data_IF_824838982894
#
_entry.id   IF_824838982894
#
_cell.length_a   1.000
_cell.length_b   1.000
_cell.length_c   1.000
_cell.angle_alpha   90.00
_cell.angle_beta   90.00
_cell.angle_gamma   90.00
#
_symmetry.space_group_name_H-M   'P 1'
#
loop_
_entity.id
_entity.type
_entity.pdbx_description
1 polymer ?
#
# COMPACT_ATOMS: atom_id res chain seq x y z
N UNK A 1 37.37 40.04 -16.97
CA UNK A 1 35.80 40.27 -16.95
C UNK A 1 34.94 38.92 -16.84
N UNK A 2 35.33 38.36 -15.24
CA UNK A 2 34.50 37.13 -15.11
C UNK A 2 33.03 37.47 -15.42
N UNK A 3 32.19 36.96 -16.35
CA UNK A 3 30.74 36.74 -16.46
C UNK A 3 29.95 36.34 -15.10
N UNK A 4 29.30 37.12 -14.72
CA UNK A 4 28.38 36.63 -13.72
C UNK A 4 27.74 35.60 -13.52
N UNK A 5 27.48 35.24 -14.79
CA UNK A 5 26.42 33.77 -15.25
C UNK A 5 27.65 32.92 -15.28
N UNK A 6 29.07 32.70 -14.94
CA UNK A 6 30.08 31.62 -14.79
C UNK A 6 29.72 31.35 -13.08
N UNK A 7 29.68 32.61 -12.64
CA UNK A 7 29.60 32.43 -10.39
C UNK A 7 27.42 31.24 -10.48
N UNK A 8 27.12 31.70 -11.07
CA UNK A 8 25.57 31.10 -10.82
C UNK A 8 25.44 29.50 -11.29
N UNK A 9 26.39 29.21 -12.28
CA UNK A 9 26.27 28.12 -12.96
C UNK A 9 27.56 27.24 -11.75
N UNK A 10 28.54 27.67 -11.21
CA UNK A 10 29.04 27.45 -10.47
C UNK A 10 28.32 26.89 -9.31
N UNK A 11 27.57 27.48 -8.58
CA UNK A 11 26.85 27.19 -7.26
C UNK A 11 25.93 26.26 -7.69
N UNK A 12 25.32 26.48 -8.74
CA UNK A 12 24.33 25.10 -9.09
C UNK A 12 24.69 23.87 -9.08
N UNK A 13 26.15 23.68 -10.11
CA UNK A 13 26.54 22.36 -10.29
C UNK A 13 26.74 21.81 -8.24
N UNK A 14 27.22 22.74 -7.52
CA UNK A 14 27.89 22.36 -6.25
C UNK A 14 26.60 22.27 -5.38
N UNK A 15 25.22 22.32 -5.21
CA UNK A 15 23.84 21.64 -4.55
C UNK A 15 23.83 20.08 -5.20
N UNK A 16 24.28 19.39 -4.64
CA UNK A 16 24.15 18.16 -4.62
C UNK A 16 22.69 18.02 -3.97
N UNK A 17 22.06 17.09 -5.15
CA UNK A 17 20.73 17.10 -4.95
C UNK A 17 20.99 15.55 -4.28
N UNK A 18 20.38 15.00 -3.12
CA UNK A 18 20.25 13.78 -2.48
C UNK A 18 18.80 12.98 -2.59
N UNK A 19 18.69 12.18 -3.38
CA UNK A 19 17.31 11.06 -3.34
C UNK A 19 17.41 10.07 -2.30
N UNK A 20 16.00 9.68 -1.56
CA UNK A 20 16.11 9.43 -0.34
C UNK A 20 15.32 8.31 -1.50
N UNK A 21 16.02 6.84 -0.91
CA UNK A 21 14.85 5.78 -1.14
C UNK A 21 13.23 5.69 -0.58
N UNK A 22 12.52 5.21 -1.81
CA UNK A 22 11.18 5.32 -2.01
C UNK A 22 11.01 4.43 -0.51
N UNK A 23 9.61 4.66 0.09
CA UNK A 23 8.50 3.82 1.23
C UNK A 23 9.10 2.58 1.42
N UNK A 24 9.04 1.45 -0.62
CA UNK A 24 8.77 0.09 -0.11
C UNK A 24 10.98 -0.30 -0.36
N UNK A 25 11.45 0.71 -0.55
CA UNK A 25 12.56 0.03 -0.77
C UNK A 25 13.43 -0.36 -2.28
N UNK A 26 13.95 -0.78 -3.10
CA UNK A 26 14.07 -1.21 -4.28
C UNK A 26 12.63 -2.43 -4.68
N UNK A 27 12.14 -1.96 -6.07
CA UNK A 27 11.71 -2.70 -6.87
C UNK A 27 12.01 -4.25 -7.06
N UNK A 28 13.27 -4.29 -7.46
CA UNK A 28 13.61 -5.31 -7.12
C UNK A 28 13.19 -5.62 -8.93
N UNK A 29 13.37 -7.56 -9.60
CA UNK A 29 13.35 -7.68 -10.77
C UNK A 29 12.18 -8.92 -10.97
N UNK A 30 11.81 -9.41 -9.98
CA UNK A 30 10.26 -10.32 -9.96
C UNK A 30 9.39 -10.04 -8.70
N UNK A 31 8.33 -10.47 -8.53
CA UNK A 31 7.41 -10.51 -7.43
C UNK A 31 7.92 -11.41 -6.02
N UNK A 32 9.01 -12.27 -6.35
CA UNK A 32 9.51 -12.47 -5.33
C UNK A 32 10.66 -11.86 -4.62
N UNK A 33 11.09 -10.25 -5.26
CA UNK A 33 12.16 -9.83 -4.86
C UNK A 33 11.74 -8.71 -3.35
N UNK A 34 11.26 -9.19 -2.48
CA UNK A 34 11.11 -8.50 -1.07
C UNK A 34 12.45 -7.99 -0.71
N UNK A 35 12.21 -7.17 0.21
CA UNK A 35 13.08 -6.46 1.06
C UNK A 35 12.20 -6.35 2.84
N UNK A 36 13.39 -5.26 3.62
CA UNK A 36 13.08 -5.04 4.97
C UNK A 36 12.23 -4.15 4.99
N UNK A 37 12.29 -3.08 4.03
CA UNK A 37 10.63 -1.81 3.84
C UNK A 37 10.05 -2.41 3.73
N UNK A 38 9.69 -3.47 2.54
CA UNK A 38 8.12 -3.61 2.83
C UNK A 38 7.72 -4.75 3.83
N UNK A 39 8.48 -5.25 4.75
CA UNK A 39 8.80 -6.33 5.39
C UNK A 39 7.85 -4.92 7.04
N UNK A 40 8.30 -4.05 7.03
CA UNK A 40 8.17 -3.22 7.97
C UNK A 40 6.82 -2.29 7.61
N UNK A 41 6.99 -1.88 6.45
CA UNK A 41 5.22 -1.22 5.84
C UNK A 41 4.05 -2.25 6.08
N UNK A 42 4.65 -3.77 5.82
CA UNK A 42 3.32 -5.01 6.29
C UNK A 42 2.96 -4.73 6.99
N UNK A 43 4.16 -5.08 7.94
CA UNK A 43 3.70 -4.91 9.21
C UNK A 43 3.65 -3.45 10.30
N UNK A 44 3.34 -2.48 9.75
CA UNK A 44 2.60 -1.06 10.17
C UNK A 44 1.41 -1.03 9.65
N UNK A 45 1.42 -1.46 8.50
CA UNK A 45 0.03 -1.33 8.00
C UNK A 45 -1.24 -2.41 8.34
N UNK A 46 -0.77 -3.35 8.46
CA UNK A 46 -1.83 -4.13 8.96
C UNK A 46 -2.00 -4.40 10.74
N UNK A 47 -0.69 -4.37 11.56
CA UNK A 47 -0.95 -3.78 12.55
C UNK A 47 -2.29 -2.47 13.15
N UNK A 48 -2.21 -1.17 12.00
CA UNK A 48 -2.45 -0.17 12.66
C UNK A 48 -4.44 -0.56 12.33
N UNK A 49 -4.42 -1.26 10.81
CA UNK A 49 -5.82 -1.82 10.17
C UNK A 49 -6.52 -3.08 11.38
N UNK A 50 -5.46 -3.94 11.91
CA UNK A 50 -6.29 -4.59 12.87
C UNK A 50 -6.86 -3.66 14.16
N UNK A 51 -5.94 -2.93 14.59
CA UNK A 51 -6.38 -1.96 15.76
C UNK A 51 -7.63 -1.41 15.67
N UNK A 52 -7.22 -0.88 14.53
CA UNK A 52 -8.66 0.52 14.24
C UNK A 52 -9.84 -0.49 13.80
N UNK A 53 -9.89 -2.07 13.61
CA UNK A 53 -11.16 -2.95 13.74
C UNK A 53 -11.63 -3.36 14.74
N UNK A 54 -10.77 -2.78 15.59
CA UNK A 54 -10.83 -3.57 17.07
C UNK A 54 -10.57 -4.59 17.01
N UNK A 55 -9.50 -5.42 16.46
CA UNK A 55 -9.15 -6.41 16.90
C UNK A 55 -7.72 -6.87 17.86
N UNK A 56 -8.26 -7.44 18.57
CA UNK A 56 -6.50 -7.83 19.21
C UNK A 56 -5.62 -8.53 18.68
N UNK A 57 -5.49 -9.09 17.65
CA UNK A 57 -4.81 -9.55 16.67
C UNK A 57 -5.17 -10.32 15.19
N UNK A 58 -4.50 -10.05 14.18
CA UNK A 58 -4.97 -10.61 12.87
C UNK A 58 -5.39 -11.98 13.06
N UNK A 59 -4.32 -12.74 13.88
CA UNK A 59 -5.50 -14.32 14.11
C UNK A 59 -7.19 -14.15 15.02
N UNK A 60 -6.94 -13.20 15.36
CA UNK A 60 -8.06 -12.96 15.98
C UNK A 60 -9.23 -12.46 14.82
N UNK A 61 -8.94 -11.57 14.47
CA UNK A 61 -10.20 -11.21 12.94
C UNK A 61 -10.21 -12.33 11.80
N UNK A 62 -8.91 -12.90 11.33
CA UNK A 62 -8.91 -14.09 10.82
C UNK A 62 -10.18 -15.42 11.75
N UNK A 63 -10.07 -15.54 12.42
CA UNK A 63 -10.95 -16.80 13.09
C UNK A 63 -12.42 -16.31 13.53
N UNK A 64 -12.66 -15.09 13.11
CA UNK A 64 -14.12 -14.87 12.50
C UNK A 64 -14.36 -13.96 11.54
N UNK A 65 -13.60 -14.58 10.59
CA UNK A 65 -13.84 -14.77 8.88
C UNK A 65 -13.75 -13.23 8.41
N UNK A 66 -12.72 -12.89 9.16
CA UNK A 66 -12.63 -10.87 8.57
C UNK A 66 -10.94 -10.70 7.81
N UNK A 67 -11.06 -10.51 6.80
CA UNK A 67 -9.86 -10.37 5.56
C UNK A 67 -9.61 -8.76 5.39
N UNK A 68 -8.29 -8.24 5.35
CA UNK A 68 -8.11 -6.84 5.24
C UNK A 68 -7.86 -6.57 3.89
N UNK A 69 -8.57 -6.04 3.08
CA UNK A 69 -7.91 -5.30 1.06
C UNK A 69 -7.20 -3.96 1.60
N UNK A 70 -5.74 -4.18 1.28
CA UNK A 70 -5.08 -2.80 1.04
C UNK A 70 -5.44 -2.50 -0.59
N UNK A 71 -5.77 -1.48 -0.64
CA UNK A 71 -6.27 -1.01 -1.90
C UNK A 71 -5.29 -0.04 -2.07
N UNK A 72 -3.85 -0.10 -3.47
CA UNK A 72 -3.28 1.24 -3.93
C UNK A 72 -3.79 1.34 -5.16
N UNK A 73 -2.94 2.41 -5.98
CA UNK A 73 -3.37 2.87 -7.24
C UNK A 73 -3.57 2.46 -8.31
N UNK A 74 -2.43 1.37 -8.26
CA UNK A 74 -2.31 0.56 -9.40
C UNK A 74 -1.61 1.65 -10.45
N UNK A 75 -0.35 0.83 -11.63
CA UNK A 75 0.00 1.74 -12.62
C UNK A 75 -0.04 0.39 -13.60
N UNK A 76 0.30 1.13 -15.01
CA UNK A 76 0.66 0.52 -16.22
C UNK A 76 2.65 0.36 -16.35
N UNK A 77 3.27 1.34 -15.35
CA UNK A 77 4.50 1.50 -15.63
C UNK A 77 4.90 -0.01 -14.84
N UNK A 78 6.38 -0.73 -14.67
CA UNK A 78 6.89 -2.16 -14.71
C UNK A 78 7.16 -1.82 -13.47
N UNK A 79 7.08 -0.59 -12.60
CA UNK A 79 6.99 -0.94 -11.00
C UNK A 79 5.60 -1.23 -10.47
N UNK A 80 4.50 -1.45 -10.96
CA UNK A 80 3.22 -2.49 -10.70
C UNK A 80 3.71 -3.29 -10.03
N UNK A 81 4.55 -4.39 -10.17
CA UNK A 81 4.94 -5.48 -9.67
C UNK A 81 5.08 -5.23 -8.11
N UNK A 82 5.40 -3.83 -7.91
CA UNK A 82 5.51 -3.98 -5.98
C UNK A 82 4.24 -3.82 -5.42
N UNK A 83 3.24 -4.22 -6.12
CA UNK A 83 2.45 -4.57 -5.55
C UNK A 83 2.02 -5.92 -5.28
N UNK A 84 2.48 -6.55 -6.31
CA UNK A 84 2.82 -8.51 -6.18
C UNK A 84 3.86 -8.80 -4.77
N UNK A 85 4.44 -7.82 -5.30
CA UNK A 85 6.11 -7.91 -3.88
C UNK A 85 4.97 -7.83 -2.83
N UNK A 86 4.24 -6.81 -2.16
CA UNK A 86 3.62 -6.47 -0.77
C UNK A 86 2.52 -7.52 -1.02
N UNK A 87 2.11 -8.15 -1.77
CA UNK A 87 1.58 -9.77 -1.12
C UNK A 87 2.10 -10.49 -0.99
N UNK A 88 3.35 -10.92 -1.59
CA UNK A 88 4.31 -11.75 -1.17
C UNK A 88 4.70 -11.54 -0.24
N UNK A 89 4.86 -10.90 0.44
CA UNK A 89 5.47 -10.27 1.80
C UNK A 89 4.64 -10.42 2.93
N UNK A 90 3.35 -10.61 2.46
CA UNK A 90 2.29 -10.79 3.59
C UNK A 90 1.79 -12.15 3.57
N UNK A 91 2.61 -12.74 2.71
CA UNK A 91 2.58 -14.14 2.78
C UNK A 91 3.54 -15.13 3.41
N UNK A 92 4.48 -14.41 3.44
CA UNK A 92 5.63 -14.41 4.31
C UNK A 92 5.94 -14.29 5.40
N UNK A 93 4.96 -12.96 5.80
CA UNK A 93 4.44 -12.78 7.07
C UNK A 93 3.57 -13.78 7.94
N UNK A 94 3.11 -14.94 7.05
CA UNK A 94 1.91 -15.46 7.72
C UNK A 94 0.63 -14.50 7.71
N UNK A 95 0.68 -13.66 6.88
CA UNK A 95 -0.76 -12.71 6.92
C UNK A 95 -1.81 -13.28 6.19
N UNK A 96 -2.61 -14.98 5.83
CA UNK A 96 -2.53 -14.86 5.10
C UNK A 96 -4.67 -14.89 4.88
N UNK A 97 -4.83 -13.66 6.05
CA UNK A 97 -6.46 -13.03 5.62
C UNK A 97 -6.07 -11.44 5.55
N UNK A 98 -5.25 -11.23 4.48
CA UNK A 98 -4.24 -10.03 3.98
C UNK A 98 -4.13 -10.17 2.77
N UNK A 99 -4.79 -9.19 1.70
CA UNK A 99 -4.71 -8.79 0.40
C UNK A 99 -4.85 -7.83 -0.56
N UNK A 100 -3.92 -8.00 -1.24
CA UNK A 100 -3.15 -6.72 -1.95
C UNK A 100 -4.25 -6.10 -3.04
N UNK A 101 -5.07 -5.03 -3.75
CA UNK A 101 -5.40 -4.70 -4.60
C UNK A 101 -5.07 -3.53 -5.31
N UNK A 102 -5.60 -2.92 -5.83
CA UNK A 102 -5.35 -1.81 -7.01
C UNK A 102 -6.43 -1.07 -7.74
N UNK A 103 -6.54 0.37 -7.75
CA UNK A 103 -7.73 1.03 -8.18
C UNK A 103 -7.80 0.57 -9.98
N UNK A 104 -6.50 0.85 -10.39
CA UNK A 104 -6.37 0.68 -11.75
C UNK A 104 -6.46 -0.71 -12.58
N UNK A 105 -6.54 -2.15 -11.18
CA UNK A 105 -6.37 -3.71 -11.90
C UNK A 105 -5.20 -3.57 -12.93
N UNK A 106 -4.14 -2.89 -11.87
CA UNK A 106 -2.73 -3.00 -12.62
C UNK A 106 -1.74 -3.83 -11.83
N UNK A 107 -1.41 -4.84 -11.46
CA UNK A 107 -1.44 -5.74 -12.24
C UNK A 107 -3.02 -6.71 -12.30
N UNK A 108 -3.24 -7.52 -13.09
CA UNK A 108 -4.67 -7.62 -13.12
C UNK A 108 -5.06 -8.41 -12.10
N UNK A 109 -4.06 -9.30 -11.23
CA UNK A 109 -4.51 -10.06 -10.45
C UNK A 109 -5.05 -9.10 -9.11
N UNK A 110 -4.88 -7.88 -9.29
CA UNK A 110 -5.12 -6.97 -7.95
C UNK A 110 -6.25 -6.18 -8.50
N UNK A 111 -7.20 -6.40 -9.65
CA UNK A 111 -8.47 -5.99 -9.97
C UNK A 111 -9.23 -6.27 -8.98
N UNK A 112 -10.34 -5.47 -8.85
CA UNK A 112 -11.51 -5.76 -7.39
C UNK A 112 -12.11 -7.03 -7.59
N UNK A 113 -12.29 -7.40 -8.95
CA UNK A 113 -13.18 -8.75 -8.80
C UNK A 113 -12.23 -9.93 -8.89
N UNK A 114 -10.90 -9.65 -9.62
CA UNK A 114 -10.09 -10.80 -8.94
C UNK A 114 -9.60 -11.07 -7.39
N UNK A 115 -9.61 -9.75 -6.70
CA UNK A 115 -9.51 -9.61 -5.25
C UNK A 115 -10.84 -10.60 -4.74
N UNK A 116 -11.80 -9.96 -5.34
CA UNK A 116 -13.27 -11.12 -4.44
C UNK A 116 -13.87 -12.30 -4.79
N UNK A 117 -12.81 -12.49 -6.16
CA UNK A 117 -12.27 -13.83 -6.53
C UNK A 117 -11.42 -14.87 -4.93
N UNK A 118 -10.34 -14.03 -4.98
CA UNK A 118 -9.42 -15.06 -4.25
C UNK A 118 -9.83 -14.75 -2.66
N UNK A 119 -10.93 -13.90 -2.19
CA UNK A 119 -11.05 -13.62 -0.88
C UNK A 119 -12.85 -14.99 -0.65
N UNK A 120 -13.08 -14.96 -1.78
CA UNK A 120 -14.33 -16.06 -1.70
C UNK A 120 -13.88 -17.37 -1.25
N UNK A 121 -12.46 -17.78 -2.63
CA UNK A 121 -12.09 -18.70 -2.51
C UNK A 121 -11.37 -19.77 -1.39
N UNK A 122 -10.85 -18.34 -0.32
CA UNK A 122 -10.27 -18.33 1.06
C UNK A 122 -11.59 -18.51 1.93
N UNK A 123 -12.68 -18.05 1.42
CA UNK A 123 -13.99 -18.31 2.44
C UNK A 123 -14.08 -17.49 3.61
N UNK A 124 -13.41 -16.19 3.27
CA UNK A 124 -14.05 -14.79 3.94
C UNK A 124 -14.99 -14.44 3.92
N UNK A 125 -16.14 -14.18 4.81
CA UNK A 125 -17.00 -13.30 4.88
C UNK A 125 -17.51 -12.00 5.19
N UNK A 126 -16.42 -11.39 6.16
CA UNK A 126 -16.35 -10.42 6.29
C UNK A 126 -14.87 -9.43 5.86
N UNK A 127 -14.66 -8.14 5.42
CA UNK A 127 -14.16 -7.49 4.55
C UNK A 127 -13.95 -6.25 5.10
N UNK A 128 -12.65 -6.07 5.49
CA UNK A 128 -12.20 -4.37 5.98
C UNK A 128 -11.31 -3.68 4.66
N UNK A 129 -11.95 -2.95 3.52
CA UNK A 129 -11.23 -2.55 2.73
C UNK A 129 -10.28 -0.57 3.64
N UNK A 130 -8.99 -1.06 3.24
CA UNK A 130 -7.99 0.40 3.44
C UNK A 130 -7.49 0.59 2.10
N UNK A 131 -6.74 2.26 2.47
CA UNK A 131 -5.90 2.78 1.01
C UNK A 131 -4.86 2.20 0.92
N UNK A 132 -4.03 1.46 0.40
CA UNK A 132 -2.36 1.16 0.47
C UNK A 132 -2.16 2.45 -0.13
N UNK A 133 -2.33 3.89 -0.03
CA UNK A 133 -2.08 5.10 -0.56
C UNK A 133 -1.83 6.41 0.92
N UNK A 134 -0.27 6.81 0.61
CA UNK A 134 0.09 7.54 1.25
C UNK A 134 -1.32 8.45 1.82
N UNK A 135 -1.78 9.20 1.36
CA UNK A 135 -2.97 10.38 1.99
C UNK A 135 -4.48 9.47 0.97
N UNK A 136 -5.42 9.13 2.36
CA UNK A 136 -6.57 9.19 1.67
C UNK A 136 -7.31 9.91 0.82
N UNK A 137 -6.74 10.47 -0.34
CA UNK A 137 -7.57 11.04 -1.08
C UNK A 137 -8.96 10.78 -2.14
N UNK A 138 -9.03 11.01 -2.89
CA UNK A 138 -10.39 11.31 -3.71
C UNK A 138 -10.24 9.50 -4.39
N UNK A 139 -9.34 8.56 -4.50
CA UNK A 139 -9.47 7.00 -4.92
C UNK A 139 -9.83 6.21 -3.36
N UNK A 140 -9.62 6.97 -1.91
CA UNK A 140 -9.95 6.41 -1.21
C UNK A 140 -11.05 6.72 -0.63
N UNK A 141 -11.78 7.90 -1.13
CA UNK A 141 -13.35 8.14 -0.50
C UNK A 141 -14.54 8.28 -1.68
N UNK A 142 -14.11 7.98 -3.15
CA UNK A 142 -14.96 7.47 -4.10
C UNK A 142 -14.66 6.13 -4.57
N UNK A 143 -13.47 5.71 -5.46
CA UNK A 143 -13.33 4.68 -5.57
C UNK A 143 -13.03 3.48 -4.85
N UNK A 144 -12.91 3.71 -3.36
CA UNK A 144 -12.66 2.61 -2.85
C UNK A 144 -13.97 2.35 -1.68
N UNK A 145 -14.53 3.33 -1.68
CA UNK A 145 -15.74 4.07 0.19
C UNK A 145 -16.73 4.26 -1.22
N UNK A 146 -16.69 4.87 -1.79
CA UNK A 146 -18.08 5.83 -2.45
C UNK A 146 -19.31 4.73 -2.71
N UNK A 147 -20.66 5.44 -2.80
CA UNK A 147 -21.63 4.79 -2.99
C UNK A 147 -22.18 4.69 -4.78
N UNK A 148 -21.12 4.94 -5.58
CA UNK A 148 -21.47 4.49 -7.36
C UNK A 148 -21.01 3.45 -7.03
N UNK A 149 -22.01 2.49 -8.25
CA UNK A 149 -21.55 1.20 -8.19
C UNK A 149 -20.56 0.68 -9.21
N UNK A 150 -19.43 1.58 -9.22
CA UNK A 150 -18.17 1.32 -9.67
C UNK A 150 -17.34 0.84 -8.51
N UNK A 151 -17.73 1.85 -7.46
CA UNK A 151 -16.66 1.83 -6.40
C UNK A 151 -16.56 0.52 -5.76
N UNK A 152 -15.34 0.19 -4.98
CA UNK A 152 -14.88 -1.26 -4.56
C UNK A 152 -16.22 -1.91 -3.48
N UNK A 153 -16.37 -1.13 -2.65
CA UNK A 153 -17.48 -0.95 -1.49
C UNK A 153 -18.55 -1.56 -2.21
N UNK A 154 -19.51 -1.44 -3.52
CA UNK A 154 -20.36 -1.61 -4.04
C UNK A 154 -20.12 -2.30 -4.60
N UNK A 155 -19.20 -2.66 -5.38
CA UNK A 155 -18.90 -4.02 -6.21
C UNK A 155 -18.64 -5.54 -5.28
N UNK A 156 -17.98 -5.00 -3.94
CA UNK A 156 -18.02 -6.13 -2.90
C UNK A 156 -19.31 -6.24 -2.30
N UNK A 157 -20.57 -5.35 -2.16
CA UNK A 157 -21.63 -5.85 -2.00
C UNK A 157 -22.57 -6.71 -3.02
N UNK A 158 -22.32 -5.60 -4.06
CA UNK A 158 -22.99 -6.75 -5.58
C UNK A 158 -22.92 -8.15 -5.59
N UNK A 159 -21.77 -8.52 -5.20
CA UNK A 159 -21.14 -9.98 -4.92
C UNK A 159 -21.96 -10.96 -4.68
N UNK A 160 -22.32 -10.33 -3.46
CA UNK A 160 -23.16 -11.50 -2.61
C UNK A 160 -22.44 -12.53 -1.72
N UNK A 161 -21.34 -11.98 -1.37
CA UNK A 161 -20.32 -13.40 -1.27
C UNK A 161 -20.27 -12.91 0.40
N UNK A 162 -20.41 -11.54 0.42
CA UNK A 162 -19.80 -11.49 1.63
C UNK A 162 -21.05 -10.81 3.12
N UNK A 163 -20.69 -10.90 4.45
CA UNK A 163 -21.64 -10.48 5.46
C UNK A 163 -21.43 -9.18 5.88
N UNK A 164 -20.02 -8.47 5.68
CA UNK A 164 -20.29 -7.02 5.88
C UNK A 164 -19.03 -6.83 5.19
N UNK A 165 -18.88 -5.72 4.36
CA UNK A 165 -17.79 -4.77 4.44
C UNK A 165 -17.78 -3.50 5.10
N UNK A 166 -16.41 -3.09 5.64
CA UNK A 166 -16.12 -2.43 6.33
C UNK A 166 -15.16 -1.51 5.27
N UNK A 167 -15.43 0.04 5.81
CA UNK A 167 -13.97 0.81 5.07
C UNK A 167 -13.09 1.83 5.97
N UNK A 168 -12.05 1.46 5.94
CA UNK A 168 -11.41 2.47 6.99
C UNK A 168 -10.14 3.67 5.97
N UNK A 169 -11.05 4.56 6.00
CA UNK A 169 -10.19 5.87 4.88
C UNK A 169 -9.10 6.30 5.57
N UNK A 170 -7.87 6.32 5.82
CA UNK A 170 -6.88 6.45 6.39
C UNK A 170 -5.52 6.69 5.58
N UNK A 171 -5.03 7.41 5.79
CA UNK A 171 -3.70 7.39 4.84
C UNK A 171 -2.80 6.61 5.56
N UNK A 172 -1.07 5.94 4.78
CA UNK A 172 -0.35 5.38 5.58
C UNK A 172 0.60 6.42 6.16
N UNK A 173 0.44 7.60 5.53
CA UNK A 173 1.07 9.23 6.04
C UNK A 173 0.48 9.24 7.47
N UNK A 174 -0.23 8.96 8.13
CA UNK A 174 -0.79 8.73 9.47
C UNK A 174 -0.74 7.74 10.06
N UNK A 175 0.24 6.88 9.68
CA UNK A 175 0.49 5.64 10.92
C UNK A 175 2.17 6.42 11.03
N UNK A 176 2.29 6.40 12.35
CA UNK A 176 3.84 7.07 12.99
C UNK A 176 4.84 6.09 12.37
N UNK A 177 4.69 4.34 12.10
CA UNK A 177 5.74 3.76 12.10
C UNK A 177 6.31 4.40 9.89
N UNK A 178 4.85 4.43 9.96
CA UNK A 178 5.19 4.52 8.63
C UNK A 178 6.14 6.57 8.12
N UNK A 179 5.65 7.36 9.48
CA UNK A 179 6.48 8.33 8.91
C UNK A 179 7.64 8.35 9.34
N UNK A 180 8.85 7.32 10.01
CA UNK A 180 9.85 7.09 10.51
C UNK A 180 10.37 6.58 9.96
N UNK A 181 9.70 5.61 8.50
CA UNK A 181 10.38 5.13 7.71
C UNK A 181 11.00 6.00 7.24
N UNK A 182 9.71 7.04 6.22
CA UNK A 182 10.53 8.76 5.42
C UNK A 182 11.74 8.87 6.00
N UNK A 183 11.65 9.68 7.66
CA UNK A 183 13.06 10.21 7.84
C UNK A 183 14.05 9.21 8.13
N UNK A 184 13.62 7.69 8.31
CA UNK A 184 15.19 6.99 8.25
C UNK A 184 15.61 7.67 6.43
N UNK A 185 15.28 7.31 5.75
CA UNK A 185 15.36 6.89 4.80
C UNK A 185 16.49 8.47 4.34
N UNK A 186 14.89 9.37 4.78
CA UNK A 186 15.58 11.07 4.34
C UNK A 186 17.01 11.28 4.71
N UNK A 187 17.40 10.90 6.50
CA UNK A 187 18.81 11.02 6.61
C UNK A 187 19.63 9.85 6.39
N UNK A 188 19.55 8.92 5.97
CA UNK A 188 20.30 7.72 5.36
C UNK A 188 20.72 8.61 3.71
N UNK A 189 20.13 9.14 3.17
CA UNK A 189 20.15 9.90 1.91
C UNK A 189 21.05 11.10 1.97
N UNK A 190 20.90 12.13 3.71
CA UNK A 190 21.79 12.89 4.13
C UNK A 190 23.26 12.62 4.32
N UNK A 191 23.08 11.67 4.69
CA UNK A 191 24.53 10.77 5.53
C UNK A 191 25.02 10.21 4.37
N UNK A 192 24.48 9.89 3.41
CA UNK A 192 25.72 9.42 2.15
C UNK A 192 26.40 10.27 1.95
N UNK A 193 27.56 9.65 1.53
CA UNK A 193 28.43 10.89 0.99
C UNK A 193 28.98 10.51 -0.58
#
# INVERSE_FOLDING_TARGET
>A
RDCLLSRGLGDVYKRQVKIAEPLLGEVGADETAINEDKAAVAEAITAEAVKTAGFDSLDAAKEEGTAFVFMGHGTSHTAKISYSQMQTQMEQLGYENVFIGTVEGEPEDTACEAVIEKLKNAGYKKVILRPLMVVAGDHANNDMAGDDDDSWKSQFEASGVFDSIDTQIAGLGEIDAIQQLYVAHTQAAIDAE
#
